data_IF_585181452095
#
_entry.id   IF_585181452095
#
_cell.length_a   1.000
_cell.length_b   1.000
_cell.length_c   1.000
_cell.angle_alpha   90.00
_cell.angle_beta   90.00
_cell.angle_gamma   90.00
#
_symmetry.space_group_name_H-M   'P 1'
#
loop_
_entity.id
_entity.type
_entity.pdbx_description
1 polymer ?
#
# COMPACT_ATOMS: atom_id res chain seq x y z
N UNK A 1 5.19 13.37 3.43
CA UNK A 1 3.56 13.01 4.81
C UNK A 1 3.53 11.44 4.70
N UNK A 2 3.48 11.14 5.84
CA UNK A 2 3.83 9.94 6.32
C UNK A 2 3.04 9.01 5.74
N UNK A 3 3.86 8.07 5.64
CA UNK A 3 3.16 6.84 5.44
C UNK A 3 3.25 6.24 6.76
N UNK A 4 1.75 6.74 6.76
CA UNK A 4 0.93 6.10 8.02
C UNK A 4 1.12 4.19 8.46
N UNK A 5 2.45 4.02 8.69
CA UNK A 5 2.54 2.38 9.22
C UNK A 5 1.71 2.01 9.99
N UNK A 6 0.18 1.19 9.62
CA UNK A 6 -0.36 0.52 10.56
C UNK A 6 0.50 -0.59 10.98
N UNK A 7 1.08 0.04 11.53
CA UNK A 7 1.87 -0.86 12.85
C UNK A 7 1.35 -1.69 14.11
N UNK A 8 -0.22 -2.14 13.59
CA UNK A 8 -1.23 -2.21 14.95
C UNK A 8 -2.21 -3.47 14.24
N UNK A 9 -1.71 -4.57 15.47
CA UNK A 9 -2.40 -5.77 15.16
C UNK A 9 -4.16 -5.21 15.71
N UNK A 10 -4.41 -4.05 15.78
CA UNK A 10 -6.33 -3.72 16.18
C UNK A 10 -6.75 -4.19 15.04
N UNK A 11 -8.34 -4.96 14.42
CA UNK A 11 -9.23 -4.67 13.39
C UNK A 11 -9.50 -3.04 13.37
N UNK A 12 -10.08 -2.49 14.47
CA UNK A 12 -9.86 -0.58 14.15
C UNK A 12 -9.19 -0.05 13.45
N UNK A 13 -7.82 -0.35 13.18
CA UNK A 13 -6.97 0.38 12.30
C UNK A 13 -7.19 0.01 10.93
N UNK A 14 -8.05 -1.34 10.65
CA UNK A 14 -8.12 -0.94 8.61
C UNK A 14 -8.80 0.01 8.46
N UNK A 15 -9.58 0.71 9.14
CA UNK A 15 -10.43 1.50 8.94
C UNK A 15 -9.93 2.85 8.39
N UNK A 16 -8.65 3.09 8.97
CA UNK A 16 -8.24 4.38 8.55
C UNK A 16 -6.93 4.06 7.32
N UNK A 17 -6.59 2.67 6.88
CA UNK A 17 -6.34 2.77 5.86
C UNK A 17 -6.88 3.03 4.49
N UNK A 18 -6.22 3.74 3.77
CA UNK A 18 -6.96 4.73 2.82
C UNK A 18 -6.88 3.02 1.37
N UNK A 19 -7.54 3.61 0.59
CA UNK A 19 -7.90 2.29 -0.96
C UNK A 19 -8.07 0.91 -0.61
N UNK A 20 -8.48 0.49 0.85
CA UNK A 20 -8.89 -0.47 1.02
C UNK A 20 -10.65 -1.23 -0.10
N UNK A 21 -10.40 -1.91 -0.45
CA UNK A 21 -11.73 -1.88 -0.55
C UNK A 21 -12.82 -2.69 0.50
N UNK A 22 -14.06 -2.67 0.33
CA UNK A 22 -14.72 -3.49 1.14
C UNK A 22 -14.89 -4.46 1.92
N UNK A 23 -13.95 -5.80 0.64
CA UNK A 23 -13.71 -7.12 1.00
C UNK A 23 -12.22 -6.80 1.53
N UNK A 24 -11.28 -6.16 0.99
CA UNK A 24 -10.13 -5.95 1.57
C UNK A 24 -9.89 -5.84 3.14
N UNK A 25 -10.73 -4.67 3.22
CA UNK A 25 -11.10 -3.99 4.68
C UNK A 25 -11.65 -5.55 6.06
N UNK A 26 -12.54 -6.24 5.03
CA UNK A 26 -13.49 -7.51 6.48
C UNK A 26 -11.97 -8.13 6.81
N UNK A 27 -11.40 -8.70 5.45
CA UNK A 27 -9.91 -9.59 5.38
C UNK A 27 -9.00 -8.80 6.53
N UNK A 28 -8.37 -7.54 6.44
CA UNK A 28 -7.40 -6.79 7.29
C UNK A 28 -8.33 -6.69 8.59
N UNK A 29 -9.24 -6.40 8.80
CA UNK A 29 -10.08 -6.94 10.35
C UNK A 29 -10.34 -8.69 10.97
N UNK A 30 -10.18 -9.35 9.57
CA UNK A 30 -10.30 -10.53 10.14
C UNK A 30 -8.77 -11.33 10.90
N UNK A 31 -8.11 -10.77 10.28
CA UNK A 31 -6.39 -11.07 9.95
C UNK A 31 -5.42 -9.54 10.27
N UNK A 32 -5.17 -8.73 11.27
CA UNK A 32 -4.75 -7.60 11.19
C UNK A 32 -3.65 -7.64 11.98
N UNK A 33 -3.18 -8.75 12.21
CA UNK A 33 -1.40 -9.20 12.42
C UNK A 33 -1.13 -9.04 11.34
N UNK A 34 -1.25 -9.60 10.05
CA UNK A 34 -0.87 -9.82 8.36
C UNK A 34 -0.71 -8.24 7.92
N UNK A 35 -1.39 -7.72 8.37
CA UNK A 35 -1.29 -6.24 7.81
C UNK A 35 0.28 -5.61 7.63
N UNK A 36 1.00 -5.90 8.78
CA UNK A 36 2.01 -5.49 9.02
C UNK A 36 3.24 -5.97 7.84
N UNK A 37 2.99 -7.33 7.83
CA UNK A 37 4.02 -7.81 6.58
C UNK A 37 3.40 -7.26 5.21
N UNK A 38 2.09 -6.96 4.91
CA UNK A 38 1.79 -6.49 3.76
C UNK A 38 2.71 -4.66 3.64
N UNK A 39 2.18 -3.76 4.37
CA UNK A 39 2.29 -2.48 4.36
C UNK A 39 3.85 -2.76 3.97
N UNK A 40 4.89 -3.61 4.85
CA UNK A 40 6.52 -4.07 4.37
C UNK A 40 6.90 -4.04 3.29
N UNK A 41 5.98 -5.56 2.73
CA UNK A 41 6.50 -5.71 1.66
C UNK A 41 6.06 -4.58 0.29
N UNK A 42 4.82 -3.75 0.60
CA UNK A 42 4.38 -2.86 -0.16
C UNK A 42 6.32 -1.92 0.10
N UNK A 43 6.08 -1.05 0.66
CA UNK A 43 7.37 -0.33 0.76
C UNK A 43 8.59 -1.04 0.63
N UNK A 44 8.67 -2.06 0.43
CA UNK A 44 10.37 -2.67 -0.17
C UNK A 44 9.80 -2.77 -1.90
N UNK A 45 8.69 -3.56 -1.97
CA UNK A 45 8.47 -3.21 -3.48
C UNK A 45 8.48 -1.22 -4.13
N UNK A 46 8.04 -0.85 -3.77
CA UNK A 46 7.70 0.95 -4.32
C UNK A 46 9.67 1.07 -3.73
N UNK A 47 10.07 0.82 -2.95
CA UNK A 47 11.90 1.43 -3.20
C UNK A 47 12.67 1.02 -4.32
N UNK A 48 12.04 -0.55 -4.41
CA UNK A 48 12.91 -1.31 -5.51
C UNK A 48 12.30 -0.59 -6.92
N UNK A 49 11.17 -0.60 -7.04
CA UNK A 49 10.98 0.11 -8.14
C UNK A 49 11.71 1.14 -8.34
N UNK A 50 11.24 2.65 -7.04
CA UNK A 50 12.07 3.90 -7.35
C UNK A 50 13.57 3.45 -7.63
N UNK A 51 14.00 2.55 -7.32
CA UNK A 51 15.49 1.96 -7.82
C UNK A 51 15.67 1.60 -9.54
N UNK A 52 15.01 0.67 -9.64
CA UNK A 52 15.18 0.04 -10.94
C UNK A 52 14.66 1.15 -12.11
N UNK A 53 13.76 1.81 -11.90
CA UNK A 53 13.29 2.76 -12.79
C UNK A 53 13.76 4.44 -12.44
N UNK A 54 15.07 4.61 -11.77
CA UNK A 54 15.37 5.97 -11.27
C UNK A 54 15.74 7.19 -12.85
N UNK A 55 16.16 6.14 -13.59
CA UNK A 55 16.55 6.94 -15.14
C UNK A 55 15.39 6.86 -16.34
N UNK A 56 14.07 6.33 -15.92
CA UNK A 56 13.44 5.81 -16.92
C UNK A 56 11.82 7.36 -17.07
N UNK A 57 11.83 7.80 -17.70
CA UNK A 57 10.41 8.80 -17.88
C UNK A 57 9.21 8.41 -16.31
N UNK A 58 9.24 7.15 -16.28
CA UNK A 58 8.51 6.86 -14.97
C UNK A 58 9.11 6.14 -14.10
N UNK A 59 9.18 7.25 -12.82
CA UNK A 59 10.13 6.48 -12.18
C UNK A 59 9.51 5.99 -10.64
N UNK A 60 8.18 5.47 -10.76
CA UNK A 60 7.85 4.73 -9.86
C UNK A 60 6.86 5.99 -8.40
N UNK A 61 7.20 7.50 -8.86
CA UNK A 61 6.99 8.02 -7.61
C UNK A 61 5.42 8.12 -7.37
N UNK A 62 4.50 7.67 -8.19
CA UNK A 62 2.91 7.63 -8.21
C UNK A 62 2.61 6.58 -7.60
N UNK A 63 3.44 5.60 -6.53
CA UNK A 63 2.88 4.49 -5.99
C UNK A 63 3.18 4.69 -4.35
N UNK A 64 2.99 6.24 -4.32
CA UNK A 64 3.06 6.73 -3.02
C UNK A 64 1.54 7.16 -2.41
N UNK A 65 1.12 5.90 -2.30
CA UNK A 65 -0.51 6.28 -1.81
C UNK A 65 -0.97 5.60 -1.12
N UNK A 66 -0.45 4.20 -0.61
CA UNK A 66 -0.39 3.40 0.29
C UNK A 66 -0.76 1.97 -0.31
N UNK A 67 -0.93 1.96 -1.69
CA UNK A 67 -0.36 0.98 -2.23
C UNK A 67 -1.87 0.10 -2.37
N UNK A 68 -2.93 0.32 -2.03
CA UNK A 68 -3.96 -0.54 -1.91
C UNK A 68 -4.79 0.75 -2.59
N UNK A 69 -6.08 -0.01 -3.27
CA UNK A 69 -6.79 0.39 -4.09
C UNK A 69 -7.30 0.22 -5.47
N UNK A 70 -7.78 0.71 -6.30
CA UNK A 70 -8.40 0.76 -8.22
C UNK A 70 -6.74 0.92 -8.66
N UNK A 71 -6.12 0.02 -9.14
CA UNK A 71 -5.07 0.67 -10.38
C UNK A 71 -5.41 1.34 -11.52
N UNK A 72 -6.20 2.38 -11.81
CA UNK A 72 -6.63 3.16 -12.74
C UNK A 72 -4.80 3.17 -13.46
N UNK A 73 -4.80 2.03 -14.86
CA UNK A 73 -3.89 2.62 -15.81
C UNK A 73 -4.49 3.15 -16.67
N UNK A 74 -4.54 4.51 -16.71
CA UNK A 74 -4.21 5.30 -18.16
C UNK A 74 -3.58 4.58 -18.94
N UNK A 75 -4.31 3.70 -19.85
CA UNK A 75 -4.36 3.38 -21.49
C UNK A 75 -4.19 4.74 -21.98
N UNK A 76 -3.35 4.47 -23.65
CA UNK A 76 -3.02 5.29 -24.12
C UNK A 76 -3.70 4.59 -25.35
#
# INVERSE_FOLDING_TARGET
MQMSAVSGSSPALCDLIPGLGRRQRRLCQLHPDVMKAISDGIRRGVAECQTQFAGYRWNCTTVEGGGFGRIILKCK
#
